data_IF_231440994750
#
_entry.id   IF_231440994750
#
_cell.length_a   1.000
_cell.length_b   1.000
_cell.length_c   1.000
_cell.angle_alpha   90.00
_cell.angle_beta   90.00
_cell.angle_gamma   90.00
#
_symmetry.space_group_name_H-M   'P 1'
#
loop_
_entity.id
_entity.type
_entity.pdbx_description
1 polymer ?
#
# COMPACT_ATOMS: atom_id res chain seq x y z
N UNK A 1 12.10 8.19 13.28
CA UNK A 1 11.91 8.23 12.18
C UNK A 1 10.79 7.47 11.60
N UNK A 2 9.40 8.77 10.80
CA UNK A 2 8.47 8.73 10.29
C UNK A 2 8.56 8.06 8.99
N UNK A 3 9.30 8.25 8.33
CA UNK A 3 9.83 7.50 6.97
C UNK A 3 9.57 8.45 5.94
N UNK A 4 9.23 9.74 6.65
CA UNK A 4 9.31 11.54 5.54
C UNK A 4 10.47 11.19 5.36
N UNK A 5 10.30 11.34 4.06
CA UNK A 5 11.61 11.55 3.11
C UNK A 5 12.00 13.02 2.67
N UNK A 6 11.38 13.82 2.81
CA UNK A 6 11.71 15.31 2.42
C UNK A 6 12.61 15.95 2.82
N UNK A 7 13.31 15.43 3.87
CA UNK A 7 14.72 15.46 4.91
C UNK A 7 15.43 14.70 4.79
N UNK A 8 16.48 15.01 5.01
CA UNK A 8 18.03 14.39 4.81
C UNK A 8 18.14 13.93 5.90
N UNK A 9 17.81 13.02 6.21
CA UNK A 9 17.98 12.38 7.74
C UNK A 9 19.43 11.64 7.72
N UNK A 10 19.52 12.23 8.67
CA UNK A 10 20.89 11.50 9.35
C UNK A 10 20.34 9.92 9.98
N UNK A 11 21.31 8.49 9.34
CA UNK A 11 20.87 7.34 9.77
C UNK A 11 20.97 7.82 11.65
N UNK A 12 19.91 7.25 12.18
CA UNK A 12 20.49 6.63 13.87
C UNK A 12 21.46 5.88 14.19
N UNK A 13 21.33 4.71 13.40
CA UNK A 13 22.88 3.96 13.51
C UNK A 13 23.10 3.32 12.51
N UNK A 14 24.55 3.27 12.61
CA UNK A 14 25.00 2.19 11.25
C UNK A 14 25.13 0.82 12.18
N UNK A 15 25.18 -0.13 11.22
CA UNK A 15 25.47 -1.84 11.82
C UNK A 15 26.15 -2.37 10.35
N UNK A 16 27.57 -2.43 10.61
CA UNK A 16 28.15 -3.56 9.90
C UNK A 16 27.90 -4.73 10.01
N UNK A 17 27.28 -5.53 8.61
CA UNK A 17 26.95 -6.61 8.19
C UNK A 17 28.39 -7.71 8.11
N UNK A 18 28.29 -8.91 8.65
CA UNK A 18 29.25 -9.54 8.50
C UNK A 18 29.48 -10.99 7.21
N UNK A 19 30.22 -10.97 6.20
CA UNK A 19 30.37 -12.12 5.52
C UNK A 19 29.75 -13.54 6.07
N UNK A 20 29.18 -14.18 5.69
CA UNK A 20 28.83 -15.65 5.92
C UNK A 20 28.68 -16.49 4.43
N UNK A 21 28.39 -17.88 4.91
CA UNK A 21 28.64 -19.03 3.77
C UNK A 21 27.82 -18.05 2.57
N UNK A 22 28.09 -18.71 1.57
CA UNK A 22 26.95 -18.88 0.13
C UNK A 22 27.01 -17.23 -0.11
N UNK A 23 27.92 -16.34 0.02
CA UNK A 23 27.81 -15.06 -0.60
C UNK A 23 26.59 -13.92 0.50
N UNK A 24 26.31 -14.90 1.39
CA UNK A 24 25.48 -14.07 2.19
C UNK A 24 26.01 -12.84 3.22
N UNK A 25 25.44 -11.64 3.38
CA UNK A 25 25.39 -10.87 4.56
C UNK A 25 24.55 -11.10 5.75
N UNK A 26 25.17 -11.12 7.01
CA UNK A 26 24.40 -10.82 8.20
C UNK A 26 24.88 -9.86 9.22
N UNK A 27 23.79 -9.14 9.78
CA UNK A 27 23.93 -8.86 11.18
C UNK A 27 22.47 -8.64 11.90
N UNK A 28 22.75 -9.50 13.20
CA UNK A 28 22.13 -9.95 14.29
C UNK A 28 21.76 -8.62 15.34
N UNK A 29 20.78 -7.60 15.78
CA UNK A 29 20.30 -7.49 16.05
C UNK A 29 19.24 -7.57 17.57
N UNK A 30 19.92 -7.23 18.88
CA UNK A 30 18.94 -7.80 19.97
C UNK A 30 17.95 -6.77 20.42
N UNK A 31 17.32 -6.18 19.87
CA UNK A 31 16.51 -5.32 20.23
C UNK A 31 15.01 -5.42 19.36
N UNK A 32 13.74 -5.37 19.94
CA UNK A 32 12.72 -5.06 18.94
C UNK A 32 13.15 -3.40 18.06
N UNK A 33 12.61 -3.53 16.55
CA UNK A 33 12.74 -3.09 15.97
C UNK A 33 11.56 -2.64 14.78
N UNK A 34 10.78 -3.03 14.83
CA UNK A 34 9.09 -2.74 14.87
C UNK A 34 8.70 -1.69 14.77
N UNK A 35 9.01 -1.14 13.50
CA UNK A 35 8.50 0.32 13.41
C UNK A 35 9.18 1.36 12.83
N UNK A 36 10.88 0.60 13.36
CA UNK A 36 12.19 1.22 12.63
C UNK A 36 12.77 1.42 11.20
N UNK A 37 12.66 2.70 9.74
CA UNK A 37 12.96 2.03 8.68
C UNK A 37 14.43 2.13 8.60
N UNK A 38 14.59 1.29 7.58
CA UNK A 38 16.39 0.93 7.31
C UNK A 38 16.15 1.02 5.81
N UNK A 39 17.57 0.80 5.75
CA UNK A 39 18.16 0.86 4.09
C UNK A 39 19.87 0.08 4.04
N UNK A 40 20.20 -0.07 3.31
CA UNK A 40 21.16 -1.19 3.06
C UNK A 40 22.44 -0.31 2.44
N UNK A 41 23.42 0.11 2.97
CA UNK A 41 24.78 0.70 2.37
C UNK A 41 25.44 -0.61 1.53
N UNK A 42 25.69 -0.73 0.06
CA UNK A 42 26.56 -1.75 -0.47
C UNK A 42 27.54 -0.99 -1.22
N UNK A 43 29.16 -1.50 -1.00
CA UNK A 43 29.65 -1.01 -1.46
C UNK A 43 30.54 -2.12 -2.92
N UNK A 44 30.28 -1.66 -4.00
CA UNK A 44 30.67 -2.79 -4.97
C UNK A 44 31.98 -1.87 -6.38
N UNK A 45 32.87 -2.51 -6.39
CA UNK A 45 33.84 -1.73 -7.37
C UNK A 45 34.31 -0.34 -6.55
N UNK A 46 34.16 -0.42 -5.25
CA UNK A 46 34.82 1.05 -4.71
C UNK A 46 33.65 1.87 -4.85
N UNK A 47 32.69 1.77 -4.79
CA UNK A 47 31.57 2.62 -5.05
C UNK A 47 30.12 2.27 -4.20
N UNK A 48 29.69 3.20 -3.26
CA UNK A 48 29.01 2.79 -2.10
C UNK A 48 27.53 3.72 -2.57
N UNK A 49 26.76 2.97 -2.77
CA UNK A 49 25.22 3.23 -2.45
C UNK A 49 24.22 2.81 -1.64
N UNK A 50 23.42 3.45 -1.63
CA UNK A 50 21.87 3.19 -0.70
C UNK A 50 21.09 2.92 -1.45
N UNK A 51 20.19 1.67 -0.86
CA UNK A 51 19.50 1.29 -1.06
C UNK A 51 18.36 0.62 -0.67
N UNK A 52 16.96 0.06 -1.07
CA UNK A 52 16.31 -0.12 -0.28
C UNK A 52 16.26 -1.49 -0.38
N UNK A 53 15.53 -2.46 0.69
CA UNK A 53 15.83 -3.51 0.48
C UNK A 53 14.67 -4.63 -0.25
N UNK A 54 14.93 -5.41 -1.45
CA UNK A 54 14.04 -5.58 -2.48
C UNK A 54 13.33 -6.54 -1.77
N UNK A 55 13.76 -6.95 -0.67
CA UNK A 55 12.58 -8.09 0.61
C UNK A 55 12.28 -7.28 1.36
N UNK A 56 11.85 -6.44 1.58
CA UNK A 56 10.94 -5.32 1.93
C UNK A 56 9.59 -5.46 2.19
N UNK A 57 8.83 -5.77 3.31
CA UNK A 57 7.09 -6.09 3.19
C UNK A 57 6.43 -4.75 3.07
N UNK A 58 6.71 -3.69 3.73
CA UNK A 58 6.70 -1.99 4.02
C UNK A 58 7.42 -1.27 3.67
N UNK A 59 7.18 -0.27 2.96
CA UNK A 59 8.62 0.87 2.74
C UNK A 59 8.01 2.38 3.66
N UNK A 60 8.46 3.27 3.82
CA UNK A 60 8.33 4.60 4.36
C UNK A 60 7.55 5.72 2.78
N UNK A 61 7.48 6.63 3.06
CA UNK A 61 7.07 7.88 1.79
C UNK A 61 7.81 7.41 0.93
N UNK A 62 7.32 7.61 -0.57
CA UNK A 62 8.10 7.09 -1.76
C UNK A 62 9.22 6.37 -1.87
N UNK A 63 8.47 5.41 -1.04
CA UNK A 63 9.59 3.64 -1.21
C UNK A 63 11.06 3.68 -1.12
N UNK A 64 11.14 4.90 -0.27
CA UNK A 64 12.67 5.48 -0.19
C UNK A 64 13.72 4.40 0.92
N UNK A 65 12.76 3.70 1.96
CA UNK A 65 13.31 2.92 2.98
C UNK A 65 12.43 1.71 3.36
N UNK A 66 13.05 0.78 3.49
CA UNK A 66 12.29 -0.40 4.05
C UNK A 66 11.82 -0.63 5.94
N UNK A 67 10.49 -0.99 6.09
CA UNK A 67 9.74 -0.79 7.38
C UNK A 67 10.59 -2.00 7.81
N UNK A 68 10.92 -2.39 8.97
CA UNK A 68 10.93 -3.28 9.74
C UNK A 68 9.69 -3.51 10.15
N UNK A 69 8.52 -4.55 10.12
CA UNK A 69 7.24 -4.48 10.08
C UNK A 69 6.85 -6.25 10.70
N UNK A 70 6.85 -6.20 12.08
CA UNK A 70 5.59 -7.04 12.61
C UNK A 70 4.15 -7.21 12.31
N UNK A 71 3.81 -7.94 10.93
CA UNK A 71 2.43 -8.40 10.81
C UNK A 71 1.50 -8.38 11.35
N UNK A 72 1.66 -9.08 12.57
CA UNK A 72 0.76 -9.22 14.07
C UNK A 72 0.01 -7.94 14.50
N UNK A 73 0.68 -6.68 14.43
CA UNK A 73 0.78 -5.43 15.32
C UNK A 73 -0.22 -4.83 13.87
N UNK A 74 -0.37 -5.19 12.76
CA UNK A 74 -1.22 -4.54 12.01
C UNK A 74 -2.47 -5.11 11.53
N UNK A 75 -2.62 -5.99 12.15
CA UNK A 75 -4.24 -6.80 11.49
C UNK A 75 -5.32 -6.21 12.32
N UNK A 76 -6.30 -5.62 11.60
CA UNK A 76 -7.62 -5.11 11.64
C UNK A 76 -8.51 -6.00 12.53
N UNK A 77 -9.07 -5.33 13.44
CA UNK A 77 -10.43 -5.82 14.36
C UNK A 77 -11.12 -6.96 13.55
N UNK A 78 -10.81 -8.18 14.13
CA UNK A 78 -11.69 -9.40 13.51
C UNK A 78 -10.76 -9.98 12.53
N UNK A 79 -9.45 -9.91 12.24
CA UNK A 79 -9.27 -10.60 11.42
C UNK A 79 -8.61 -11.84 11.82
N UNK A 80 -8.73 -12.33 13.45
CA UNK A 80 -7.64 -13.74 13.22
C UNK A 80 -9.27 -14.75 13.04
N UNK A 81 -10.70 -14.16 13.00
CA UNK A 81 -11.60 -14.16 12.38
C UNK A 81 -12.20 -14.60 11.14
N UNK A 82 -10.92 -13.97 10.69
CA UNK A 82 -11.72 -14.31 8.79
C UNK A 82 -11.12 -15.12 8.01
N UNK A 83 -12.22 -16.05 7.42
CA UNK A 83 -11.78 -17.34 6.82
C UNK A 83 -11.81 -17.14 5.17
N UNK A 84 -10.95 -17.50 4.41
CA UNK A 84 -11.15 -17.83 3.06
C UNK A 84 -12.71 -17.99 2.59
N UNK A 85 -13.34 -17.03 1.82
CA UNK A 85 -14.69 -17.52 1.15
C UNK A 85 -14.34 -18.63 0.59
N UNK A 86 -15.40 -19.71 0.13
CA UNK A 86 -15.44 -21.14 -0.60
C UNK A 86 -16.19 -20.42 -1.50
N UNK A 87 -16.30 -20.24 -2.60
CA UNK A 87 -16.94 -18.87 -3.87
C UNK A 87 -17.20 -19.91 -5.04
N UNK A 88 -15.98 -20.38 -5.33
CA UNK A 88 -16.14 -20.80 -6.68
C UNK A 88 -15.86 -22.21 -6.61
N UNK A 89 -15.79 -22.92 -7.48
CA UNK A 89 -15.46 -24.54 -7.53
C UNK A 89 -14.69 -24.81 -8.70
N UNK A 90 -15.42 -23.90 -9.83
CA UNK A 90 -14.63 -24.04 -11.36
C UNK A 90 -14.12 -22.98 -11.63
N UNK A 91 -13.00 -22.65 -12.49
CA UNK A 91 -12.56 -21.48 -13.29
C UNK A 91 -13.21 -20.71 -13.95
N UNK A 92 -14.41 -21.48 -14.15
CA UNK A 92 -15.41 -20.30 -15.25
C UNK A 92 -16.79 -19.77 -15.00
N UNK A 93 -16.40 -20.20 -13.49
CA UNK A 93 -17.32 -19.34 -12.35
C UNK A 93 -17.40 -18.24 -11.51
N UNK A 94 -15.82 -17.82 -12.14
CA UNK A 94 -15.31 -16.72 -11.85
C UNK A 94 -15.94 -15.57 -12.41
N UNK A 95 -16.27 -14.16 -11.72
CA UNK A 95 -17.46 -13.06 -12.26
C UNK A 95 -16.24 -12.24 -12.22
N UNK A 96 -15.19 -11.59 -12.49
CA UNK A 96 -14.29 -10.72 -12.82
C UNK A 96 -14.32 -9.79 -12.53
N UNK A 97 -14.05 -8.75 -11.48
CA UNK A 97 -14.01 -7.09 -12.07
C UNK A 97 -12.41 -6.59 -11.91
N UNK A 98 -11.95 -5.91 -12.89
CA UNK A 98 -10.78 -5.64 -12.78
C UNK A 98 -10.95 -3.68 -12.23
N UNK A 99 -10.40 -3.40 -11.18
CA UNK A 99 -10.19 -1.50 -11.16
C UNK A 99 -8.81 -1.10 -10.70
N UNK A 100 -8.65 -0.22 -10.68
CA UNK A 100 -7.75 0.74 -10.03
C UNK A 100 -8.27 1.15 -8.77
N UNK A 101 -7.33 0.89 -7.59
CA UNK A 101 -7.53 1.56 -6.37
C UNK A 101 -8.28 2.91 -5.93
N UNK A 102 -7.58 3.49 -6.63
CA UNK A 102 -7.95 5.19 -6.88
C UNK A 102 -9.26 5.76 -7.31
N UNK A 103 -8.91 5.03 -9.40
CA UNK A 103 -10.16 5.43 -9.77
C UNK A 103 -11.43 4.39 -9.59
N UNK A 104 -11.58 3.99 -8.87
CA UNK A 104 -12.96 3.12 -8.15
C UNK A 104 -13.72 4.45 -7.47
N UNK A 105 -12.92 5.12 -6.39
CA UNK A 105 -13.45 5.97 -5.52
C UNK A 105 -13.15 7.70 -5.61
N UNK A 106 -12.51 7.86 -6.66
CA UNK A 106 -12.07 9.34 -6.58
C UNK A 106 -12.78 10.17 -7.33
N UNK A 107 -14.13 9.93 -8.00
CA UNK A 107 -15.18 10.44 -8.39
C UNK A 107 -15.78 10.89 -7.69
N UNK A 108 -16.83 12.19 -7.49
CA UNK A 108 -17.50 12.93 -6.36
C UNK A 108 -18.97 11.78 -6.21
N UNK A 109 -19.14 11.03 -7.52
CA UNK A 109 -20.79 10.11 -7.62
C UNK A 109 -20.38 8.64 -6.94
N UNK A 110 -19.09 8.78 -6.54
CA UNK A 110 -18.78 7.39 -5.44
C UNK A 110 -19.76 7.50 -4.40
N UNK A 111 -19.97 8.77 -3.97
CA UNK A 111 -20.84 9.01 -2.09
C UNK A 111 -20.36 8.20 -1.08
N UNK A 112 -19.01 8.21 -1.12
CA UNK A 112 -18.77 7.70 0.47
C UNK A 112 -17.78 8.50 0.94
N UNK A 113 -17.13 8.40 1.78
CA UNK A 113 -16.53 9.28 2.85
C UNK A 113 -15.31 10.27 1.74
N UNK A 114 -14.94 11.59 1.75
CA UNK A 114 -14.59 12.06 1.01
C UNK A 114 -12.78 11.50 1.19
N UNK A 115 -12.45 11.24 2.80
CA UNK A 115 -11.23 11.29 3.45
C UNK A 115 -10.74 9.47 2.61
N UNK A 116 -11.66 8.79 2.53
CA UNK A 116 -11.15 7.17 1.45
C UNK A 116 -11.30 7.59 0.52
N UNK A 117 -11.38 8.42 -0.38
CA UNK A 117 -11.72 9.00 -1.62
C UNK A 117 -9.93 8.80 -2.53
N UNK A 118 -10.07 7.30 -3.04
CA UNK A 118 -8.90 7.07 -4.18
C UNK A 118 -7.99 6.25 -3.06
N UNK A 119 -8.64 5.29 -1.95
CA UNK A 119 -7.27 4.96 -0.87
C UNK A 119 -8.00 3.08 -0.44
N UNK A 120 -7.53 2.43 -0.14
CA UNK A 120 -7.47 0.73 0.20
C UNK A 120 -8.91 1.17 1.41
N UNK A 121 -9.16 2.07 1.83
CA UNK A 121 -10.60 2.50 3.00
C UNK A 121 -11.80 2.50 1.91
N UNK A 122 -11.36 3.00 0.86
CA UNK A 122 -12.78 3.48 0.09
C UNK A 122 -13.03 2.06 -1.01
N UNK A 123 -12.08 1.08 -1.06
CA UNK A 123 -12.57 -0.23 -1.33
C UNK A 123 -13.54 -0.88 -0.36
N UNK A 124 -12.84 -0.70 0.64
CA UNK A 124 -13.84 -1.56 1.80
C UNK A 124 -14.89 -0.81 2.68
N UNK A 125 -15.31 0.46 1.71
CA UNK A 125 -16.33 1.02 2.59
C UNK A 125 -17.63 0.75 1.68
N UNK A 126 -19.03 0.09 2.79
CA UNK A 126 -19.69 -0.23 2.50
C UNK A 126 -21.27 0.86 2.50
N UNK A 127 -22.20 0.85 1.87
CA UNK A 127 -23.44 1.75 1.89
C UNK A 127 -22.86 2.83 1.39
N UNK A 128 -22.05 2.72 0.20
CA UNK A 128 -21.65 4.44 -0.47
C UNK A 128 -23.39 4.35 -1.92
N UNK A 129 -24.16 5.62 -1.98
CA UNK A 129 -24.17 5.69 -3.19
C UNK A 129 -24.53 7.03 -4.20
N UNK A 130 -24.80 6.71 -5.08
CA UNK A 130 -25.28 8.10 -5.83
C UNK A 130 -26.34 8.12 -6.32
N UNK A 131 -27.05 9.67 -5.97
CA UNK A 131 -28.59 9.98 -6.57
C UNK A 131 -28.05 11.15 -7.52
N UNK A 132 -28.97 10.83 -8.57
CA UNK A 132 -28.68 11.66 -10.30
C UNK A 132 -29.36 12.63 -9.58
N UNK A 133 -29.39 13.74 -10.74
CA UNK A 133 -30.13 15.25 -10.71
C UNK A 133 -31.00 14.61 -11.03
N UNK A 134 -31.54 14.16 -11.70
CA UNK A 134 -33.28 13.16 -11.93
C UNK A 134 -33.76 12.53 -10.74
N UNK A 135 -33.00 12.33 -9.56
CA UNK A 135 -33.55 11.57 -8.19
C UNK A 135 -33.35 10.05 -8.17
N UNK A 136 -32.80 9.65 -9.52
CA UNK A 136 -32.69 7.97 -8.91
C UNK A 136 -31.61 7.74 -8.21
N UNK A 137 -31.57 6.90 -7.42
CA UNK A 137 -30.30 6.58 -6.14
C UNK A 137 -29.80 5.27 -6.83
N UNK A 138 -28.66 5.20 -7.21
CA UNK A 138 -27.77 3.96 -7.29
C UNK A 138 -26.68 3.07 -5.85
N UNK A 139 -26.46 2.55 -5.85
CA UNK A 139 -25.35 1.93 -4.81
C UNK A 139 -24.24 1.85 -5.61
N UNK A 140 -22.97 1.79 -5.29
CA UNK A 140 -22.08 2.62 -6.16
C UNK A 140 -20.82 1.63 -4.87
N UNK A 141 -19.54 1.57 -5.55
CA UNK A 141 -18.22 1.07 -5.01
C UNK A 141 -18.55 -0.69 -4.78
N UNK A 142 -18.39 -0.94 -3.74
CA UNK A 142 -18.32 -2.35 -2.69
C UNK A 142 -19.71 -3.32 -2.98
N UNK A 143 -20.64 -2.36 -2.62
CA UNK A 143 -22.14 -2.68 -3.04
C UNK A 143 -22.45 -2.92 -4.36
N UNK A 144 -21.80 -2.15 -5.22
CA UNK A 144 -22.40 -2.09 -6.87
C UNK A 144 -21.80 -3.90 -7.26
N UNK A 145 -20.44 -3.94 -6.82
CA UNK A 145 -19.92 -5.10 -6.94
C UNK A 145 -20.61 -6.19 -6.40
N UNK A 146 -21.12 -6.36 -5.39
CA UNK A 146 -21.82 -6.95 -4.87
C UNK A 146 -22.95 -6.96 -5.40
N UNK A 147 -24.11 -6.38 -6.00
CA UNK A 147 -24.89 -6.51 -6.66
C UNK A 147 -24.81 -6.89 -8.48
N UNK A 148 -23.66 -6.73 -8.90
CA UNK A 148 -23.43 -7.32 -10.11
C UNK A 148 -23.05 -8.71 -9.81
N UNK A 149 -23.06 -9.65 -8.60
CA UNK A 149 -22.31 -10.74 -8.61
C UNK A 149 -21.27 -11.08 -8.78
N UNK A 150 -20.09 -9.80 -8.41
CA UNK A 150 -18.66 -10.15 -8.61
C UNK A 150 -18.66 -11.23 -7.67
N UNK A 151 -17.38 -11.98 -7.87
CA UNK A 151 -16.86 -13.46 -6.42
C UNK A 151 -15.38 -13.15 -6.79
N UNK A 152 -14.43 -12.06 -7.53
CA UNK A 152 -13.57 -12.05 -7.78
C UNK A 152 -12.84 -10.11 -7.92
N UNK A 153 -12.36 -10.01 -7.19
CA UNK A 153 -11.76 -8.53 -8.08
C UNK A 153 -10.31 -8.70 -8.76
N UNK A 154 -9.86 -8.27 -9.70
CA UNK A 154 -8.57 -8.06 -10.11
C UNK A 154 -8.37 -6.46 -9.83
N UNK A 155 -7.28 -6.50 -8.69
CA UNK A 155 -6.62 -4.71 -8.86
C UNK A 155 -5.35 -4.84 -9.84
N UNK A 156 -5.66 -3.45 -10.72
CA UNK A 156 -4.76 -3.33 -11.06
C UNK A 156 -3.15 -3.05 -10.31
N UNK A 157 -2.00 -3.01 -10.64
CA UNK A 157 -0.85 -2.98 -9.92
C UNK A 157 -1.08 -2.07 -8.29
N UNK A 158 -1.08 -2.52 -7.10
CA UNK A 158 -0.89 -1.88 -5.98
C UNK A 158 0.64 -2.33 -5.22
N UNK A 159 1.24 -2.80 -5.75
CA UNK A 159 2.88 -2.52 -5.22
C UNK A 159 3.17 -1.05 -5.41
N UNK A 160 4.29 -0.43 -4.37
CA UNK A 160 4.83 0.69 -4.33
C UNK A 160 5.47 1.25 -5.98
N UNK A 161 5.15 2.19 -6.46
CA UNK A 161 5.79 2.45 -7.61
C UNK A 161 5.67 4.11 -7.81
N UNK A 162 6.86 4.12 -8.77
CA UNK A 162 7.33 5.96 -8.91
C UNK A 162 6.45 6.54 -9.70
N UNK A 163 6.93 7.90 -10.08
CA UNK A 163 5.73 8.92 -10.74
C UNK A 163 4.94 9.39 -9.95
N UNK A 164 4.51 8.74 -8.63
CA UNK A 164 3.57 9.92 -7.63
C UNK A 164 4.33 10.26 -6.54
N UNK A 165 4.58 11.39 -6.27
CA UNK A 165 5.30 11.87 -5.20
C UNK A 165 4.15 11.70 -4.18
N UNK A 166 4.32 10.86 -2.86
CA UNK A 166 3.22 10.37 -1.99
C UNK A 166 3.36 12.02 -1.14
N UNK A 167 4.52 12.39 -1.02
CA UNK A 167 4.65 13.61 0.44
C UNK A 167 3.88 14.84 -0.08
N UNK A 168 4.41 15.16 -1.85
CA UNK A 168 3.87 15.96 -2.34
C UNK A 168 2.03 16.08 -2.46
N UNK A 169 2.02 14.83 -2.54
CA UNK A 169 0.44 14.20 -2.44
C UNK A 169 -0.19 14.68 -1.18
N UNK A 170 0.13 14.41 -0.27
CA UNK A 170 -0.29 14.29 1.46
C UNK A 170 -0.42 15.62 1.76
N UNK A 171 0.88 16.78 1.57
CA UNK A 171 1.24 17.59 2.34
C UNK A 171 0.65 19.14 0.89
N UNK A 172 0.35 19.08 0.11
CA UNK A 172 0.05 19.77 -1.01
C UNK A 172 -1.42 19.35 -1.90
N UNK A 173 -2.27 20.16 -1.51
CA UNK A 173 -3.74 20.02 -2.24
C UNK A 173 -3.62 20.30 -3.77
N UNK A 174 -2.63 21.53 -4.04
CA UNK A 174 -2.45 21.61 -5.19
C UNK A 174 -2.02 20.48 -6.31
N UNK A 175 -1.70 19.39 -5.83
CA UNK A 175 -0.35 18.30 -6.60
C UNK A 175 -1.43 17.64 -7.35
N UNK A 176 -1.13 17.48 -8.59
CA UNK A 176 -2.10 17.29 -9.89
C UNK A 176 -1.37 16.20 -10.14
N UNK A 177 0.07 15.47 -10.10
CA UNK A 177 0.40 13.78 -10.54
C UNK A 177 0.02 12.82 -9.97
N UNK A 178 -1.12 12.65 -9.91
CA UNK A 178 -1.78 11.96 -8.94
C UNK A 178 -1.86 10.22 -9.78
N UNK A 179 -2.31 10.64 -11.28
CA UNK A 179 -2.50 9.75 -11.96
C UNK A 179 -1.62 8.37 -12.57
N UNK A 180 -1.64 7.45 -12.00
CA UNK A 180 -0.68 6.14 -12.24
C UNK A 180 -1.51 4.65 -12.24
N UNK A 181 -1.14 4.03 -13.60
CA UNK A 181 -1.72 2.80 -13.33
C UNK A 181 -1.13 1.95 -12.39
N UNK A 182 0.12 2.11 -11.79
CA UNK A 182 1.08 1.14 -10.95
C UNK A 182 2.07 0.54 -11.92
N UNK A 183 2.44 0.44 -13.07
CA UNK A 183 2.96 -0.57 -13.67
C UNK A 183 4.22 -0.04 -13.99
N UNK A 184 5.10 0.53 -13.32
CA UNK A 184 6.44 1.56 -12.79
C UNK A 184 6.44 1.23 -11.57
N UNK A 185 6.97 -0.21 -10.92
CA UNK A 185 7.02 -0.38 -9.67
C UNK A 185 8.64 -0.49 -8.84
N UNK A 186 8.96 -0.22 -8.22
CA UNK A 186 10.04 0.26 -7.41
C UNK A 186 10.31 -0.78 -6.61
N UNK A 187 9.27 -0.63 -5.44
CA UNK A 187 9.12 -2.19 -4.65
C UNK A 187 8.52 -3.32 -4.88
N UNK A 188 8.70 -4.27 -4.85
CA UNK A 188 7.60 -5.12 -5.71
C UNK A 188 6.70 -5.88 -4.64
N UNK A 189 7.48 -6.17 -3.26
CA UNK A 189 6.55 -6.85 -2.41
C UNK A 189 6.26 -5.50 -1.12
N UNK A 190 6.10 -4.11 -1.41
CA UNK A 190 5.57 -3.29 -0.61
C UNK A 190 3.92 -2.79 -0.94
N UNK A 191 3.40 -2.31 -0.78
CA UNK A 191 2.00 -1.22 -0.84
C UNK A 191 2.42 -0.02 -1.51
N UNK A 192 1.63 0.27 -2.45
CA UNK A 192 1.87 1.81 -2.41
C UNK A 192 1.37 2.85 -1.46
N UNK A 193 1.93 3.69 -1.08
CA UNK A 193 1.67 4.43 0.07
C UNK A 193 0.62 6.09 -0.55
N UNK A 194 0.73 5.98 -1.91
CA UNK A 194 -0.64 7.14 -2.66
C UNK A 194 -1.92 6.53 -2.21
N UNK A 195 -2.32 5.20 -1.91
CA UNK A 195 -3.65 4.62 -1.66
C UNK A 195 -3.97 4.46 0.30
N UNK A 196 -2.84 4.85 0.47
CA UNK A 196 -2.89 5.33 2.11
C UNK A 196 -3.70 6.33 2.43
N UNK A 197 -4.72 6.30 3.72
CA UNK A 197 -4.29 7.64 4.36
C UNK A 197 -3.42 8.15 5.13
N UNK A 198 -2.44 7.61 5.24
CA UNK A 198 -1.13 7.91 5.66
C UNK A 198 -0.06 7.16 5.17
N UNK A 199 0.92 7.78 4.22
CA UNK A 199 1.65 7.43 3.32
C UNK A 199 2.88 7.79 4.05
N UNK A 200 3.40 8.44 5.53
CA UNK A 200 4.32 8.46 5.99
C UNK A 200 4.80 7.46 7.16
N UNK A 201 3.58 6.67 7.29
CA UNK A 201 3.79 5.42 8.06
C UNK A 201 3.43 4.04 7.19
N UNK A 202 4.49 3.34 6.84
CA UNK A 202 4.21 1.75 6.22
C UNK A 202 3.78 1.05 6.85
N UNK A 203 3.11 0.74 8.31
CA UNK A 203 2.40 -0.13 8.87
C UNK A 203 0.83 0.74 8.49
N UNK A 204 0.49 1.47 8.05
CA UNK A 204 -0.83 2.11 7.89
C UNK A 204 -1.59 1.45 6.72
N UNK A 205 -0.60 1.33 6.05
CA UNK A 205 -0.76 0.85 4.33
C UNK A 205 -0.97 -0.32 3.80
N UNK A 206 -0.39 -1.16 5.09
CA UNK A 206 -1.01 -2.10 5.16
C UNK A 206 -2.05 -3.11 5.91
N UNK A 207 -2.34 -1.93 7.49
CA UNK A 207 -3.40 -2.31 8.19
C UNK A 207 -4.80 -2.14 7.19
N UNK A 208 -4.39 -0.83 6.29
CA UNK A 208 -5.82 -0.60 5.46
C UNK A 208 -6.01 -1.48 4.02
N UNK A 209 -5.06 -1.90 3.83
CA UNK A 209 -5.01 -2.97 3.18
C UNK A 209 -5.83 -4.32 3.14
N UNK A 210 -5.50 -4.83 4.57
CA UNK A 210 -5.75 -5.72 5.01
C UNK A 210 -7.51 -5.45 5.66
N UNK A 211 -7.97 -4.29 5.42
CA UNK A 211 -9.39 -3.68 5.37
C UNK A 211 -10.41 -3.79 4.55
N UNK A 212 -9.14 -4.02 3.36
CA UNK A 212 -10.18 -3.50 2.13
C UNK A 212 -10.00 -5.31 1.64
#
# INVERSE_FOLDING_TARGET
NNGNESLELTPYDTISMEKIENGAWEAVLLSNLNGDYYTYSVTNNGVTYEVVDPYAYSTGANGLRGLVLDFSTVNPTGWTYNTRPNTVTNPTDYIVYELHVRDLTSHSSWGGNPTYSGKFLGLAQSGTRYTSTAGVTVTTGLDHMAELGINAVQLLPIFDYGYVDEVEMALNPAYSNTFNWGYMPYNFNTLEGSFSTNPFDGSVRVNEFKQA
#
